data_IF_846522344919
#
_entry.id   IF_846522344919
#
_cell.length_a   1.000
_cell.length_b   1.000
_cell.length_c   1.000
_cell.angle_alpha   90.00
_cell.angle_beta   90.00
_cell.angle_gamma   90.00
#
_symmetry.space_group_name_H-M   'P 1'
#
loop_
_entity.id
_entity.type
_entity.pdbx_description
1 polymer ?
#
# COMPACT_ATOMS: atom_id res chain seq x y z
N UNK A 1 -12.27 25.23 -4.94
CA UNK A 1 -12.03 23.88 -5.57
C UNK A 1 -10.86 23.26 -4.62
N UNK A 2 -10.77 21.80 -4.38
CA UNK A 2 -9.39 21.17 -4.36
C UNK A 2 -9.12 20.62 -5.29
N UNK A 3 -7.69 19.84 -4.51
CA UNK A 3 -7.40 19.12 -5.78
C UNK A 3 -6.67 17.52 -4.90
N UNK A 4 -6.40 16.54 -5.49
CA UNK A 4 -6.20 15.14 -4.91
C UNK A 4 -4.62 15.07 -5.57
N UNK A 5 -4.10 15.44 -4.95
CA UNK A 5 -2.23 14.80 -4.86
C UNK A 5 -1.85 13.49 -4.63
N UNK A 6 -0.69 13.40 -4.89
CA UNK A 6 -0.51 12.13 -4.14
C UNK A 6 0.40 12.17 -3.51
N UNK A 7 0.20 11.97 -2.11
CA UNK A 7 1.10 12.34 -0.96
C UNK A 7 2.50 11.72 -0.77
N UNK A 8 2.51 10.21 -0.84
CA UNK A 8 3.55 9.18 -1.18
C UNK A 8 3.61 8.14 -1.81
N UNK A 9 4.56 7.65 -1.90
CA UNK A 9 4.84 5.94 -2.57
C UNK A 9 6.01 4.86 -1.86
N UNK A 10 5.31 3.82 -1.69
CA UNK A 10 6.68 2.71 -1.84
C UNK A 10 6.53 2.61 -3.52
N UNK A 11 8.02 2.81 -3.85
CA UNK A 11 8.34 1.91 -5.33
C UNK A 11 8.83 0.99 -5.66
N UNK A 12 8.04 0.03 -6.46
CA UNK A 12 9.15 -1.28 -6.67
C UNK A 12 9.34 -2.53 -5.53
N UNK A 13 8.18 -2.25 -4.16
CA UNK A 13 8.22 -3.31 -3.23
C UNK A 13 7.77 -4.49 -4.34
N UNK A 14 8.52 -5.68 -2.84
CA UNK A 14 8.18 -7.04 -3.65
C UNK A 14 7.45 -7.75 -2.97
N UNK A 15 6.39 -8.28 -3.03
CA UNK A 15 5.17 -9.03 -1.95
C UNK A 15 5.82 -10.65 -1.37
N UNK A 16 5.82 -9.99 -0.37
CA UNK A 16 6.86 -11.21 0.83
C UNK A 16 5.96 -12.15 1.29
N UNK A 17 4.40 -12.28 1.26
CA UNK A 17 3.53 -12.73 1.93
C UNK A 17 2.36 -12.65 1.14
N UNK A 18 1.19 -14.01 1.02
CA UNK A 18 -0.06 -13.72 0.10
C UNK A 18 -1.32 -14.71 0.83
N UNK A 19 -1.91 -14.23 2.35
CA UNK A 19 -3.21 -15.81 2.72
C UNK A 19 -4.52 -15.23 2.72
N UNK A 20 -5.10 -15.80 2.02
CA UNK A 20 -6.37 -15.24 1.38
C UNK A 20 -7.51 -15.14 2.72
N UNK A 21 -6.92 -16.03 3.78
CA UNK A 21 -7.64 -15.97 5.19
C UNK A 21 -7.09 -15.32 6.59
N UNK A 22 -6.05 -14.58 6.11
CA UNK A 22 -5.22 -13.27 7.09
C UNK A 22 -6.49 -12.69 7.01
N UNK A 23 -7.24 -12.35 8.28
CA UNK A 23 -7.76 -11.25 8.10
C UNK A 23 -7.13 -9.70 8.74
N UNK A 24 -6.94 -9.01 7.37
CA UNK A 24 -6.45 -7.88 7.48
C UNK A 24 -5.97 -7.36 6.02
N UNK A 25 -5.48 -6.02 5.63
CA UNK A 25 -5.51 -5.60 4.97
C UNK A 25 -3.24 -5.81 4.05
N UNK A 26 -2.99 -4.74 3.59
CA UNK A 26 -1.63 -4.96 3.12
C UNK A 26 -1.12 -4.45 4.55
N UNK A 27 -0.16 -5.74 5.02
CA UNK A 27 0.93 -5.42 6.27
C UNK A 27 1.93 -4.74 5.12
N UNK A 28 2.69 -3.91 5.96
CA UNK A 28 3.88 -3.23 5.19
C UNK A 28 4.71 -3.14 6.31
N UNK A 29 6.40 -2.90 6.26
CA UNK A 29 7.35 -2.62 7.04
C UNK A 29 7.09 -1.70 7.83
N UNK A 30 7.14 -1.11 8.85
CA UNK A 30 7.04 0.22 9.61
C UNK A 30 8.07 0.90 9.53
N UNK A 31 8.96 0.70 9.11
CA UNK A 31 10.14 1.65 8.43
C UNK A 31 9.74 2.03 6.69
N UNK A 32 9.59 0.88 6.24
CA UNK A 32 9.18 1.72 4.66
C UNK A 32 7.60 2.30 5.62
N UNK A 33 6.59 2.34 6.21
CA UNK A 33 5.61 3.11 6.43
C UNK A 33 6.61 4.81 6.86
N UNK A 34 7.75 4.31 7.84
CA UNK A 34 8.13 6.18 8.06
C UNK A 34 8.94 6.73 7.04
N UNK A 35 9.24 5.66 6.24
CA UNK A 35 10.27 6.63 5.34
C UNK A 35 9.34 6.88 4.34
N UNK A 36 8.10 6.74 4.22
CA UNK A 36 6.68 7.06 3.07
C UNK A 36 6.00 8.20 3.74
N UNK A 37 6.06 8.36 5.09
CA UNK A 37 5.27 9.32 5.64
C UNK A 37 3.54 8.49 5.74
N UNK A 38 3.44 7.21 5.84
CA UNK A 38 2.42 6.75 5.56
C UNK A 38 2.06 6.05 7.44
N UNK A 39 0.74 6.23 7.68
CA UNK A 39 0.01 5.88 9.02
C UNK A 39 -0.69 4.58 8.40
N UNK A 40 -0.60 3.60 9.95
CA UNK A 40 -1.30 2.53 9.80
C UNK A 40 -3.00 2.89 9.50
N UNK A 41 -3.60 1.88 8.80
CA UNK A 41 -4.95 1.83 8.28
C UNK A 41 -5.33 2.96 7.44
N UNK A 42 -4.36 3.82 6.72
CA UNK A 42 -4.13 4.74 6.01
C UNK A 42 -4.86 4.18 4.67
N UNK A 43 -5.58 4.30 3.65
CA UNK A 43 -6.06 4.18 2.22
C UNK A 43 -5.13 4.31 1.87
N UNK A 44 -4.72 3.52 0.92
CA UNK A 44 -3.87 3.10 -0.42
C UNK A 44 -4.38 2.58 -1.50
N UNK A 45 -3.55 2.66 -2.67
CA UNK A 45 -3.20 2.30 -3.80
C UNK A 45 -2.24 1.57 -3.98
N UNK A 46 -3.00 -0.22 -4.26
CA UNK A 46 -2.09 -1.03 -4.89
C UNK A 46 -1.89 -1.26 -6.05
N UNK A 47 -0.52 -1.18 -6.86
CA UNK A 47 -0.38 -1.62 -8.43
C UNK A 47 0.56 -2.73 -8.28
N UNK A 48 -0.03 -4.07 -8.91
CA UNK A 48 0.59 -5.25 -9.24
C UNK A 48 1.13 -4.88 -10.70
N UNK A 49 2.28 -4.95 -10.95
CA UNK A 49 3.58 -4.77 -11.83
C UNK A 49 3.47 -5.92 -12.55
N UNK A 50 3.59 -7.16 -12.28
CA UNK A 50 3.40 -8.60 -12.97
C UNK A 50 2.49 -9.01 -13.77
N UNK A 51 1.13 -8.29 -13.61
CA UNK A 51 0.00 -8.88 -13.50
C UNK A 51 -0.77 -7.67 -14.21
N UNK A 52 -0.93 -6.05 -13.44
CA UNK A 52 -1.76 -5.59 -14.02
C UNK A 52 -3.04 -4.77 -13.10
N UNK A 53 -2.66 -5.55 -11.92
CA UNK A 53 -4.07 -5.50 -11.19
C UNK A 53 -3.80 -4.19 -10.12
N UNK A 54 -5.23 -3.56 -10.25
CA UNK A 54 -5.27 -2.91 -9.56
C UNK A 54 -6.24 -2.38 -7.98
N UNK A 55 -5.94 -2.12 -6.93
CA UNK A 55 -7.33 -2.28 -5.92
C UNK A 55 -7.14 -0.93 -5.21
N UNK A 56 -7.57 -0.61 -4.27
CA UNK A 56 -7.45 -0.19 -3.03
C UNK A 56 -7.75 -0.80 -1.67
N UNK A 57 -7.12 -0.41 -0.72
CA UNK A 57 -7.46 -1.30 0.35
C UNK A 57 -7.06 0.17 1.76
N UNK A 58 -6.25 -0.80 2.87
CA UNK A 58 -5.09 0.00 3.88
C UNK A 58 -4.43 -0.41 4.56
N UNK A 59 -3.43 0.33 4.97
CA UNK A 59 -2.35 -0.14 5.70
C UNK A 59 -2.70 -1.12 6.88
#
# INVERSE_FOLDING_TARGET
MNRTMMKSKIHRATVTDSDLNYVGSITIDPELLGAADMLEHEMVHVLDIDNGARFETYT
#
